data_IF_891860271298
#
_entry.id   IF_891860271298
#
_cell.length_a   1.000
_cell.length_b   1.000
_cell.length_c   1.000
_cell.angle_alpha   90.00
_cell.angle_beta   90.00
_cell.angle_gamma   90.00
#
_symmetry.space_group_name_H-M   'P 1'
#
loop_
_entity.id
_entity.type
_entity.pdbx_description
1 polymer ?
#
# COMPACT_ATOMS: atom_id res chain seq x y z
N UNK A 1 -24.12 5.73 6.35
CA UNK A 1 -24.02 5.88 4.74
C UNK A 1 -23.36 7.20 4.72
N UNK A 2 -22.83 7.18 3.59
CA UNK A 2 -21.30 8.20 3.27
C UNK A 2 -21.77 9.30 2.50
N UNK A 3 -21.23 10.51 2.42
CA UNK A 3 -21.35 11.13 1.91
C UNK A 3 -19.54 11.75 1.14
N UNK A 4 -19.75 12.15 -0.06
CA UNK A 4 -18.46 11.90 -1.01
C UNK A 4 -18.08 13.50 -0.46
N UNK A 5 -16.57 13.89 -0.46
CA UNK A 5 -16.20 14.65 -0.39
C UNK A 5 -14.79 15.28 -1.06
N UNK A 6 -14.51 15.94 -1.75
CA UNK A 6 -13.46 16.72 -2.63
C UNK A 6 -13.85 16.32 -4.45
N UNK A 7 -12.47 16.52 -4.94
CA UNK A 7 -13.09 16.79 -6.45
C UNK A 7 -11.71 15.37 -6.92
N UNK A 8 -11.58 14.45 -6.59
CA UNK A 8 -10.47 13.68 -7.37
C UNK A 8 -11.60 12.88 -8.16
N UNK A 9 -10.97 12.73 -9.71
CA UNK A 9 -11.61 11.81 -10.34
C UNK A 9 -12.50 10.68 -10.05
N UNK A 10 -11.82 9.83 -8.84
CA UNK A 10 -11.76 8.40 -8.51
C UNK A 10 -12.93 8.05 -7.35
N UNK A 11 -13.27 9.54 -6.75
CA UNK A 11 -14.64 9.46 -5.74
C UNK A 11 -15.89 9.42 -7.19
N UNK A 12 -15.45 10.00 -7.92
CA UNK A 12 -16.93 10.16 -8.87
C UNK A 12 -17.74 8.26 -9.21
N UNK A 13 -16.22 7.59 -9.65
CA UNK A 13 -16.39 6.24 -9.57
C UNK A 13 -17.08 5.45 -8.36
N UNK A 14 -16.61 5.60 -7.44
CA UNK A 14 -16.28 5.01 -6.17
C UNK A 14 -18.42 5.79 -5.63
N UNK A 15 -18.59 6.62 -5.86
CA UNK A 15 -19.67 7.34 -5.72
C UNK A 15 -21.14 6.62 -6.12
N UNK A 16 -20.69 5.96 -7.90
CA UNK A 16 -21.73 5.57 -8.08
C UNK A 16 -21.92 4.59 -7.73
N UNK A 17 -20.69 3.52 -7.48
CA UNK A 17 -20.21 2.27 -7.02
C UNK A 17 -21.38 2.03 -5.79
N UNK A 18 -20.92 2.90 -5.19
CA UNK A 18 -21.83 3.19 -3.38
C UNK A 18 -23.33 3.38 -3.35
N UNK A 19 -23.57 4.53 -4.72
CA UNK A 19 -25.11 4.75 -4.86
C UNK A 19 -25.98 2.90 -5.28
N UNK A 20 -25.19 2.28 -6.28
CA UNK A 20 -25.77 1.02 -6.62
C UNK A 20 -26.24 0.13 -5.28
N UNK A 21 -25.54 0.64 -4.03
CA UNK A 21 -25.63 -0.57 -2.92
C UNK A 21 -26.33 0.31 -2.05
N UNK A 22 -27.14 1.65 -2.05
CA UNK A 22 -27.86 2.09 -1.00
C UNK A 22 -27.17 3.02 -0.29
N UNK A 23 -25.47 2.61 -0.26
CA UNK A 23 -24.69 3.51 0.90
C UNK A 23 -24.55 4.49 0.83
N UNK A 24 -24.40 5.35 -0.49
CA UNK A 24 -24.23 6.63 -0.66
C UNK A 24 -24.96 7.63 -0.04
N UNK A 25 -24.60 8.22 1.17
CA UNK A 25 -26.14 9.74 1.12
C UNK A 25 -26.32 11.04 0.20
N UNK A 26 -27.96 10.94 0.12
CA UNK A 26 -27.91 12.21 -0.71
C UNK A 26 -26.89 13.19 -0.87
N UNK A 27 -26.47 14.25 -1.48
CA UNK A 27 -25.53 15.68 -1.32
C UNK A 27 -26.31 16.15 -0.17
N UNK A 28 -25.79 16.92 0.64
CA UNK A 28 -26.51 17.49 1.70
C UNK A 28 -25.11 18.21 2.36
N UNK A 29 -25.59 19.15 3.68
CA UNK A 29 -24.58 20.28 3.84
C UNK A 29 -23.19 19.35 4.34
N UNK A 30 -21.91 19.35 4.14
CA UNK A 30 -20.68 18.87 4.70
C UNK A 30 -20.58 18.96 6.06
N UNK A 31 -20.37 18.24 6.52
CA UNK A 31 -19.85 18.50 8.22
C UNK A 31 -18.82 19.57 8.61
N UNK A 32 -19.49 20.72 9.76
CA UNK A 32 -18.60 21.90 9.83
C UNK A 32 -17.53 21.48 10.34
N UNK A 33 -16.87 20.12 10.86
CA UNK A 33 -15.57 19.91 11.16
C UNK A 33 -14.67 19.66 9.98
N UNK A 34 -15.40 19.39 9.25
CA UNK A 34 -14.46 18.45 7.29
C UNK A 34 -14.17 19.84 6.71
N UNK A 35 -12.65 19.92 6.47
CA UNK A 35 -11.99 20.97 5.47
C UNK A 35 -12.52 20.52 4.36
N UNK A 36 -12.37 21.42 3.02
CA UNK A 36 -13.41 21.34 1.91
C UNK A 36 -12.18 20.84 1.15
N UNK A 37 -11.00 20.55 1.02
CA UNK A 37 -10.04 20.47 0.41
C UNK A 37 -9.77 19.04 0.35
N UNK A 38 -10.35 18.58 0.94
CA UNK A 38 -10.03 16.73 2.08
C UNK A 38 -10.85 16.11 0.69
N UNK A 39 -9.91 14.81 0.57
CA UNK A 39 -10.83 13.76 -0.86
C UNK A 39 -11.06 12.77 0.15
N UNK A 40 -12.11 12.15 -0.17
CA UNK A 40 -12.66 10.96 0.57
C UNK A 40 -14.45 11.14 1.13
N UNK A 41 -14.52 10.08 2.09
CA UNK A 41 -16.01 9.64 2.23
C UNK A 41 -16.51 10.05 3.78
N UNK A 42 -17.53 11.19 3.80
CA UNK A 42 -17.32 11.35 5.62
C UNK A 42 -18.46 10.37 6.12
N UNK A 43 -18.65 9.57 7.06
CA UNK A 43 -19.21 8.50 8.20
C UNK A 43 -19.96 9.37 8.87
N UNK A 44 -20.70 8.63 9.99
CA UNK A 44 -21.20 9.14 10.60
C UNK A 44 -20.26 9.67 12.36
N UNK A 45 -19.40 8.20 12.17
CA UNK A 45 -18.42 8.53 13.53
C UNK A 45 -16.91 8.14 12.59
N UNK A 46 -16.82 8.11 11.01
CA UNK A 46 -15.33 8.16 10.57
C UNK A 46 -15.12 8.93 9.47
N UNK A 47 -14.20 9.14 8.82
CA UNK A 47 -13.75 9.79 7.73
C UNK A 47 -12.93 8.66 6.74
N UNK A 48 -12.69 8.24 5.96
CA UNK A 48 -12.51 7.75 4.71
C UNK A 48 -12.08 8.65 3.82
N UNK A 49 -10.52 8.26 4.49
CA UNK A 49 -9.02 9.46 3.43
C UNK A 49 -8.81 8.63 2.73
N UNK A 50 -9.08 9.32 1.34
CA UNK A 50 -8.50 8.64 -0.35
C UNK A 50 -7.14 9.45 -0.95
N UNK A 51 -6.92 10.91 -0.01
CA UNK A 51 -5.83 11.38 -0.88
C UNK A 51 -4.31 10.54 -1.33
N UNK A 52 -3.35 11.38 -2.25
CA UNK A 52 -2.77 10.59 -2.63
C UNK A 52 -1.98 11.71 -2.46
N UNK A 53 -1.46 12.22 -1.46
CA UNK A 53 -0.60 13.14 -1.35
C UNK A 53 0.40 12.23 0.00
N UNK A 54 1.14 13.15 0.42
CA UNK A 54 2.31 12.47 1.33
C UNK A 54 1.68 12.06 3.04
N UNK A 55 2.66 11.26 3.50
CA UNK A 55 2.15 10.75 4.71
C UNK A 55 1.99 11.67 5.87
N UNK A 56 3.01 12.64 5.53
CA UNK A 56 2.93 13.98 6.98
C UNK A 56 1.43 14.61 6.89
N UNK A 57 0.36 14.98 5.49
CA UNK A 57 -0.66 15.15 5.75
C UNK A 57 -1.43 14.38 6.11
N UNK A 58 -1.28 13.17 5.86
CA UNK A 58 -1.86 11.79 6.42
C UNK A 58 -1.84 12.27 8.14
N UNK A 59 -0.97 12.15 8.66
CA UNK A 59 -1.18 12.66 10.19
C UNK A 59 -2.02 13.87 10.72
N UNK A 60 -1.43 15.09 9.79
CA UNK A 60 -2.30 15.79 9.96
C UNK A 60 -3.91 15.84 10.01
N UNK A 61 -4.06 15.27 9.17
CA UNK A 61 -5.45 14.60 9.13
C UNK A 61 -6.21 13.60 10.09
N UNK A 62 -5.25 12.66 10.52
CA UNK A 62 -5.61 12.16 11.50
C UNK A 62 -5.99 12.82 12.95
N UNK A 63 -5.05 14.14 13.18
CA UNK A 63 -4.45 15.00 14.44
C UNK A 63 -6.41 15.20 14.56
N UNK A 64 -6.51 16.13 13.36
CA UNK A 64 -7.72 16.95 13.06
C UNK A 64 -9.31 15.95 13.83
N UNK A 65 -9.46 14.73 12.57
CA UNK A 65 -9.94 13.60 13.37
C UNK A 65 -10.50 13.67 14.80
N UNK A 66 -9.32 12.84 15.09
CA UNK A 66 -8.90 12.84 16.70
C UNK A 66 -9.75 13.78 17.63
N UNK A 67 -9.36 15.41 17.50
CA UNK A 67 -9.66 16.10 18.15
C UNK A 67 -11.10 16.70 17.44
N UNK A 68 -11.97 16.03 17.00
CA UNK A 68 -13.53 15.93 16.57
C UNK A 68 -14.05 14.59 16.95
N UNK A 69 -13.09 13.79 17.36
CA UNK A 69 -13.68 12.13 17.78
C UNK A 69 -14.28 11.32 16.61
N UNK A 70 -13.72 11.75 15.40
CA UNK A 70 -13.98 10.96 14.37
C UNK A 70 -13.01 9.94 13.89
N UNK A 71 -13.41 8.68 13.80
CA UNK A 71 -11.89 7.73 13.36
C UNK A 71 -11.68 8.24 11.89
N UNK A 72 -10.07 8.50 11.48
CA UNK A 72 -9.83 8.63 10.23
C UNK A 72 -9.30 6.84 9.91
N UNK A 73 -9.75 6.19 8.48
CA UNK A 73 -9.15 5.56 8.05
C UNK A 73 -8.54 5.71 7.02
N UNK A 74 -7.01 5.45 6.65
CA UNK A 74 -6.90 5.83 5.23
C UNK A 74 -6.92 4.38 4.17
N UNK A 75 -7.49 4.73 2.90
CA UNK A 75 -7.73 4.31 1.98
C UNK A 75 -7.08 4.31 0.98
N UNK A 76 -6.28 3.96 0.33
CA UNK A 76 -5.63 3.63 -1.11
C UNK A 76 -5.87 2.43 -1.73
N UNK A 77 -5.72 2.46 -2.83
CA UNK A 77 -6.03 1.73 -4.23
C UNK A 77 -5.68 1.89 -5.67
N UNK A 78 -6.07 1.28 -6.56
CA UNK A 78 -5.63 1.20 -7.91
C UNK A 78 -6.96 1.58 -8.44
N UNK A 79 -7.71 3.15 -9.02
CA UNK A 79 -8.39 4.00 -9.05
C UNK A 79 -8.80 3.38 -10.69
N UNK A 80 -9.63 2.50 -11.48
CA UNK A 80 -9.45 2.80 -12.62
C UNK A 80 -11.08 2.74 -12.82
N UNK A 81 -11.51 3.67 -13.84
CA UNK A 81 -13.38 3.47 -14.12
C UNK A 81 -14.13 2.40 -13.82
N UNK A 82 -13.73 1.01 -14.18
CA UNK A 82 -13.93 -0.37 -14.18
C UNK A 82 -14.58 -0.29 -12.77
N UNK A 83 -13.60 -0.18 -12.16
CA UNK A 83 -14.03 -0.49 -10.60
C UNK A 83 -15.22 0.09 -9.92
N UNK A 84 -16.36 0.99 -10.64
CA UNK A 84 -17.56 1.15 -10.48
C UNK A 84 -18.36 -0.20 -10.63
N UNK A 85 -17.99 -0.55 -11.81
CA UNK A 85 -18.95 -1.95 -12.10
C UNK A 85 -18.32 -3.27 -11.10
N UNK A 86 -16.73 -3.54 -11.02
CA UNK A 86 -15.63 -4.83 -11.02
C UNK A 86 -15.24 -4.60 -9.13
N UNK A 87 -15.36 -3.31 -9.03
CA UNK A 87 -14.38 -3.12 -7.62
C UNK A 87 -13.75 -2.97 -7.44
N UNK A 88 -12.71 -1.92 -6.47
CA UNK A 88 -11.53 -1.43 -6.69
C UNK A 88 -10.24 -2.44 -5.41
N UNK A 89 -8.98 -2.72 -6.00
CA UNK A 89 -8.18 -3.11 -4.97
C UNK A 89 -8.05 -2.15 -3.61
N UNK A 90 -8.48 -2.41 -2.51
CA UNK A 90 -8.66 -1.92 -1.67
C UNK A 90 -7.47 -1.60 -0.26
N UNK A 91 -6.74 -1.46 0.17
CA UNK A 91 -5.78 -0.86 0.81
C UNK A 91 -6.04 -0.17 2.44
N UNK A 92 -6.15 -0.79 3.37
CA UNK A 92 -6.35 0.33 4.26
C UNK A 92 -5.90 0.13 5.78
N UNK A 93 -5.31 1.74 5.99
CA UNK A 93 -4.57 1.92 7.14
C UNK A 93 -5.56 2.61 8.44
N UNK A 94 -5.56 2.28 9.54
CA UNK A 94 -6.02 3.15 10.98
C UNK A 94 -6.53 1.86 11.83
N UNK A 95 -7.13 2.12 12.49
CA UNK A 95 -7.74 1.30 13.08
C UNK A 95 -9.30 1.01 12.81
N UNK A 96 -9.50 -0.61 12.72
CA UNK A 96 -10.61 -0.88 11.95
C UNK A 96 -11.65 -1.46 13.03
N UNK A 97 -12.43 -0.67 13.90
CA UNK A 97 -13.14 -1.26 14.76
C UNK A 97 -14.32 -2.71 13.99
N UNK A 98 -14.49 -3.71 14.99
CA UNK A 98 -15.28 -5.09 14.34
C UNK A 98 -16.53 -4.58 13.98
N UNK A 99 -17.47 -3.62 14.22
CA UNK A 99 -18.57 -2.92 13.70
C UNK A 99 -19.02 -1.51 13.12
N UNK A 100 -17.65 -1.04 12.44
CA UNK A 100 -17.41 0.38 11.61
C UNK A 100 -18.08 -0.02 10.71
N UNK A 101 -19.23 0.99 10.60
CA UNK A 101 -19.41 1.35 9.48
C UNK A 101 -18.54 1.68 7.91
N UNK A 102 -17.37 2.04 8.60
CA UNK A 102 -16.00 1.74 7.32
C UNK A 102 -16.01 0.86 7.12
N UNK A 103 -16.01 -0.70 7.80
CA UNK A 103 -16.12 -2.04 6.99
C UNK A 103 -17.29 -2.30 5.66
N UNK A 104 -18.76 -2.01 6.15
CA UNK A 104 -19.67 -1.82 5.02
C UNK A 104 -19.04 -0.54 3.87
N UNK A 105 -18.46 0.50 3.89
CA UNK A 105 -17.98 0.73 3.33
C UNK A 105 -16.95 0.12 2.24
N UNK A 106 -15.98 -0.57 2.83
CA UNK A 106 -14.80 -1.05 1.97
C UNK A 106 -15.59 -2.47 1.63
N UNK A 107 -16.24 -3.32 2.00
CA UNK A 107 -16.91 -4.31 1.63
C UNK A 107 -17.20 -4.23 0.06
N UNK A 108 -18.16 -2.91 0.14
CA UNK A 108 -19.49 -2.43 -1.09
C UNK A 108 -18.40 -2.24 -2.33
N UNK A 109 -17.10 -1.61 -1.63
CA UNK A 109 -15.96 -0.25 -2.86
C UNK A 109 -15.10 -1.65 -3.51
N UNK A 110 -14.76 -2.76 -2.74
CA UNK A 110 -14.08 -3.88 -2.83
C UNK A 110 -14.98 -4.80 -4.14
N UNK A 111 -14.36 -5.64 -4.66
CA UNK A 111 -14.72 -6.15 -5.97
C UNK A 111 -15.24 -7.83 -5.53
N UNK A 112 -15.27 -8.07 -4.06
CA UNK A 112 -16.44 -9.19 -3.22
C UNK A 112 -16.12 -8.49 -1.96
N UNK A 113 -17.07 -8.48 -0.79
CA UNK A 113 -17.60 -8.26 0.49
C UNK A 113 -16.06 -8.80 1.22
N UNK A 114 -15.12 -8.25 1.71
CA UNK A 114 -13.94 -8.85 2.95
C UNK A 114 -12.70 -8.93 1.90
N UNK A 115 -12.75 -8.60 0.24
CA UNK A 115 -11.91 -8.28 -0.72
C UNK A 115 -10.93 -7.28 -0.85
N UNK A 116 -11.04 -6.33 0.56
CA UNK A 116 -9.63 -5.29 0.77
C UNK A 116 -8.95 -5.75 2.12
N UNK A 117 -7.78 -5.29 2.07
CA UNK A 117 -6.50 -5.35 2.69
C UNK A 117 -6.52 -4.65 3.90
N UNK A 118 -6.39 -5.11 4.98
CA UNK A 118 -5.93 -4.12 6.60
C UNK A 118 -4.13 -4.38 6.64
N UNK A 119 -3.65 -3.00 6.74
CA UNK A 119 -2.65 -2.90 6.20
C UNK A 119 -1.51 -2.82 7.31
N UNK A 120 -2.63 -2.33 8.34
CA UNK A 120 -1.83 -1.89 9.59
C UNK A 120 -2.26 -0.28 10.12
N UNK A 121 -1.55 0.26 10.94
CA UNK A 121 -2.16 1.99 11.15
C UNK A 121 -1.69 2.42 10.42
N UNK A 122 -2.06 3.96 10.70
CA UNK A 122 -2.21 4.81 10.02
C UNK A 122 -0.24 5.19 8.87
N UNK A 123 -0.73 5.41 7.47
CA UNK A 123 0.30 5.11 7.16
C UNK A 123 0.97 4.19 6.15
N UNK A 124 0.11 3.00 6.95
CA UNK A 124 0.61 1.34 6.53
C UNK A 124 0.00 0.85 4.67
N UNK A 125 -1.58 1.78 4.62
CA UNK A 125 -1.72 1.38 2.86
C UNK A 125 -1.09 1.76 1.98
N UNK A 126 -1.03 3.33 2.11
CA UNK A 126 0.27 4.14 1.61
C UNK A 126 1.35 3.46 1.26
N UNK A 127 2.10 3.07 2.26
CA UNK A 127 3.39 2.24 2.40
C UNK A 127 3.11 1.07 1.32
N UNK A 128 1.95 -0.01 1.73
CA UNK A 128 1.56 -1.05 0.87
C UNK A 128 1.60 -0.63 -0.62
N UNK A 129 0.94 0.43 -0.87
CA UNK A 129 0.56 0.89 -2.28
C UNK A 129 2.08 0.84 -2.99
N UNK A 130 2.42 1.59 -1.81
CA UNK A 130 4.28 1.92 -2.95
C UNK A 130 4.67 0.65 -3.52
N UNK A 131 4.71 -0.69 -2.20
CA UNK A 131 5.63 -1.29 -2.90
C UNK A 131 5.02 -2.03 -3.96
N UNK A 132 3.36 -2.27 -3.87
CA UNK A 132 2.73 -3.03 -5.10
C UNK A 132 3.14 -2.10 -6.39
N UNK A 133 3.24 -0.84 -6.29
CA UNK A 133 3.27 0.12 -7.33
C UNK A 133 4.95 -0.13 -7.83
N UNK A 134 5.86 -0.40 -7.26
CA UNK A 134 7.29 -0.62 -7.45
C UNK A 134 7.47 -2.26 -7.95
N UNK A 135 6.42 -3.07 -7.75
CA UNK A 135 6.93 -4.75 -8.01
C UNK A 135 5.83 -5.02 -9.39
N UNK A 136 5.08 -3.87 -9.68
CA UNK A 136 4.64 -3.65 -10.89
C UNK A 136 5.19 -2.88 -11.92
N UNK A 137 6.12 -2.08 -11.42
CA UNK A 137 7.00 -1.56 -12.50
C UNK A 137 8.24 -2.08 -12.59
N UNK A 138 8.94 -2.63 -11.57
CA UNK A 138 9.32 -4.03 -12.17
C UNK A 138 9.35 -4.61 -13.11
N UNK A 139 7.87 -5.64 -13.01
CA UNK A 139 7.52 -6.71 -14.20
C UNK A 139 7.45 -6.15 -15.29
N UNK A 140 6.99 -4.78 -15.27
CA UNK A 140 6.69 -4.01 -16.91
C UNK A 140 7.87 -3.70 -17.20
N UNK A 141 9.38 -3.14 -16.61
CA UNK A 141 10.47 -3.53 -17.03
C UNK A 141 10.88 -4.35 -17.88
N UNK A 142 10.33 -5.99 -17.08
CA UNK A 142 10.92 -7.06 -17.64
C UNK A 142 10.37 -7.55 -18.58
N UNK A 143 8.96 -6.90 -18.80
CA UNK A 143 8.36 -7.07 -20.23
C UNK A 143 8.33 -6.34 -21.42
N UNK A 144 8.62 -5.10 -21.16
CA UNK A 144 9.09 -4.50 -22.25
C UNK A 144 10.89 -4.52 -22.73
N UNK A 145 11.20 -5.79 -22.25
CA UNK A 145 12.52 -5.87 -23.07
C UNK A 145 12.35 -7.33 -23.96
N UNK A 146 10.32 -8.14 -23.85
CA UNK A 146 10.06 -9.08 -24.50
C UNK A 146 9.75 -8.53 -26.16
N UNK A 147 10.29 -9.20 -26.99
CA UNK A 147 10.00 -8.45 -28.05
C UNK A 147 8.32 -8.81 -28.47
N UNK A 148 7.67 -7.72 -28.82
CA UNK A 148 6.10 -7.52 -29.05
C UNK A 148 5.62 -8.06 -30.58
N UNK A 149 6.78 -8.68 -31.09
CA UNK A 149 6.59 -9.26 -32.53
C UNK A 149 6.71 -11.00 -32.55
N UNK A 150 7.09 -11.35 -31.64
CA UNK A 150 8.00 -12.70 -31.57
C UNK A 150 9.41 -13.27 -32.00
N UNK A 151 9.87 -11.79 -32.75
CA UNK A 151 11.11 -11.92 -33.07
C UNK A 151 12.39 -12.67 -32.23
N UNK A 152 13.23 -13.24 -31.91
CA UNK A 152 14.54 -13.21 -31.28
C UNK A 152 15.08 -12.02 -31.04
N UNK A 153 14.92 -11.57 -30.05
CA UNK A 153 15.50 -10.11 -29.42
C UNK A 153 16.90 -10.61 -28.33
N UNK A 154 18.09 -10.00 -28.53
CA UNK A 154 19.03 -9.74 -26.96
C UNK A 154 18.63 -9.13 -26.17
N UNK A 155 18.47 -9.71 -25.35
CA UNK A 155 18.14 -8.92 -23.76
C UNK A 155 19.28 -8.39 -23.28
N UNK A 156 19.05 -7.13 -23.09
CA UNK A 156 20.28 -6.64 -22.34
C UNK A 156 19.82 -6.82 -20.73
N UNK A 157 20.77 -7.75 -20.35
CA UNK A 157 20.75 -8.20 -19.76
C UNK A 157 21.12 -7.58 -18.48
N UNK A 158 22.68 -7.03 -19.06
CA UNK A 158 23.78 -6.14 -17.79
C UNK A 158 22.57 -4.83 -17.83
N UNK A 159 22.11 -4.01 -18.54
CA UNK A 159 21.45 -2.78 -18.05
C UNK A 159 19.62 -3.12 -17.56
N UNK A 160 19.31 -4.76 -17.68
CA UNK A 160 17.71 -4.84 -17.19
C UNK A 160 18.30 -4.90 -15.21
N UNK A 161 19.47 -5.82 -15.19
CA UNK A 161 20.02 -5.94 -13.93
C UNK A 161 20.16 -4.78 -12.81
N UNK A 162 20.86 -3.90 -13.61
CA UNK A 162 21.60 -2.60 -13.30
C UNK A 162 19.69 -1.87 -12.46
N UNK A 163 19.50 -1.82 -13.58
CA UNK A 163 17.51 -1.31 -13.21
C UNK A 163 16.74 -1.96 -12.30
N UNK A 164 16.82 -3.61 -11.89
CA UNK A 164 16.29 -4.08 -10.80
C UNK A 164 17.09 -3.77 -9.78
N UNK A 165 18.47 -3.74 -9.77
CA UNK A 165 19.27 -3.30 -8.53
C UNK A 165 18.46 -1.58 -8.07
N UNK A 166 18.42 -0.76 -8.96
CA UNK A 166 18.17 0.41 -9.07
C UNK A 166 16.96 0.26 -8.20
N UNK A 167 15.99 -0.41 -8.12
CA UNK A 167 14.24 -0.24 -8.07
C UNK A 167 14.48 -1.17 -6.65
N UNK A 168 15.58 -2.22 -6.19
CA UNK A 168 15.30 -3.00 -5.11
C UNK A 168 16.64 -2.05 -3.68
N UNK A 169 17.54 -1.39 -4.39
CA UNK A 169 17.80 -0.23 -3.34
C UNK A 169 16.88 0.61 -2.59
N UNK A 170 15.52 1.35 -4.11
CA UNK A 170 14.62 2.18 -3.26
C UNK A 170 13.59 1.50 -2.46
N UNK A 171 13.17 0.06 -2.96
CA UNK A 171 12.54 -0.50 -2.08
C UNK A 171 12.93 -0.85 -0.57
N UNK A 172 14.36 -0.98 -0.69
CA UNK A 172 14.62 -1.34 0.76
C UNK A 172 14.70 -0.08 1.66
N UNK A 173 15.15 1.10 1.02
CA UNK A 173 15.07 2.64 1.72
C UNK A 173 13.68 3.20 2.05
N UNK A 174 12.50 2.73 1.78
CA UNK A 174 11.48 2.68 1.58
C UNK A 174 10.80 2.18 2.88
N UNK A 175 11.44 0.75 2.72
CA UNK A 175 10.74 0.15 3.84
C UNK A 175 11.69 0.32 5.32
N UNK A 176 12.73 0.16 5.12
CA UNK A 176 13.58 0.72 5.95
C UNK A 176 12.67 1.97 7.26
N UNK A 177 12.68 3.18 6.27
CA UNK A 177 12.57 4.41 6.11
C UNK A 177 10.52 4.29 6.87
N UNK A 178 10.02 3.40 6.29
CA UNK A 178 8.31 2.90 6.81
C UNK A 178 8.82 2.38 8.40
N UNK A 179 9.60 1.04 8.58
CA UNK A 179 9.92 0.43 10.39
C UNK A 179 10.09 1.50 10.90
N UNK A 180 11.01 2.68 10.67
CA UNK A 180 12.14 3.19 11.56
C UNK A 180 10.35 4.49 12.16
N UNK A 181 9.79 4.49 11.00
CA UNK A 181 9.03 5.79 11.18
C UNK A 181 7.87 5.28 12.41
N UNK A 182 7.31 3.55 12.17
CA UNK A 182 6.71 2.81 13.36
C UNK A 182 7.61 2.01 14.56
N UNK A 183 8.99 2.85 14.44
CA UNK A 183 9.62 2.26 15.65
C UNK A 183 9.79 0.44 16.00
N UNK A 184 10.00 -0.19 14.72
CA UNK A 184 10.06 -1.16 14.48
C UNK A 184 11.31 -1.29 13.90
N UNK A 185 12.33 -2.47 14.96
CA UNK A 185 13.94 -3.09 14.72
C UNK A 185 13.68 -3.98 13.82
N UNK A 186 13.99 -3.87 12.49
CA UNK A 186 13.96 -5.15 11.58
C UNK A 186 15.12 -6.33 12.36
N UNK A 187 16.04 -5.93 12.87
CA UNK A 187 17.32 -6.63 13.34
C UNK A 187 16.93 -7.76 14.32
N UNK A 188 15.86 -7.42 14.64
CA UNK A 188 15.32 -8.35 16.38
C UNK A 188 14.57 -9.09 15.71
N UNK A 189 14.11 -9.32 14.34
CA UNK A 189 13.27 -10.09 13.52
C UNK A 189 13.96 -11.12 13.06
N UNK A 190 14.12 -12.52 13.01
CA UNK A 190 14.95 -13.41 12.13
C UNK A 190 14.49 -13.46 11.02
N UNK A 191 15.42 -14.54 9.86
CA UNK A 191 14.47 -14.43 8.58
C UNK A 191 13.40 -15.20 8.59
N UNK A 192 13.07 -16.32 9.41
CA UNK A 192 12.80 -17.45 9.38
C UNK A 192 11.05 -16.68 9.91
N UNK A 193 11.72 -16.15 11.17
CA UNK A 193 9.69 -15.68 11.78
C UNK A 193 9.39 -14.45 11.02
N UNK A 194 10.02 -13.57 10.13
CA UNK A 194 9.79 -12.97 9.38
C UNK A 194 9.09 -13.51 8.08
N UNK A 195 9.28 -14.40 7.89
CA UNK A 195 8.64 -15.63 7.01
C UNK A 195 7.70 -16.01 7.28
N UNK A 196 7.41 -16.55 8.65
CA UNK A 196 5.87 -16.98 9.23
C UNK A 196 5.16 -16.49 9.45
N UNK A 197 5.92 -15.30 10.09
CA UNK A 197 4.36 -13.80 10.34
C UNK A 197 3.90 -13.49 8.70
N UNK A 198 4.98 -13.54 8.15
CA UNK A 198 4.10 -12.92 6.52
C UNK A 198 3.09 -14.19 5.97
N UNK A 199 3.74 -15.26 5.89
CA UNK A 199 2.77 -16.44 5.58
C UNK A 199 1.51 -16.92 6.55
N UNK A 200 1.29 -16.19 7.67
CA UNK A 200 -0.13 -16.02 7.96
C UNK A 200 -1.33 -15.48 7.63
N UNK A 201 -2.39 -16.20 7.20
CA UNK A 201 -3.25 -15.78 6.71
C UNK A 201 -3.89 -14.31 6.59
N UNK A 202 -3.97 -13.22 5.71
CA UNK A 202 -4.01 -12.37 6.13
C UNK A 202 -5.01 -11.40 7.17
N UNK A 203 -5.94 -12.36 7.60
CA UNK A 203 -6.91 -11.69 8.77
C UNK A 203 -6.17 -11.57 9.84
N UNK A 204 -5.13 -12.76 9.84
CA UNK A 204 -4.78 -13.21 11.49
C UNK A 204 -3.14 -12.33 11.73
N UNK A 205 -2.78 -11.18 10.65
CA UNK A 205 -1.82 -10.59 10.38
C UNK A 205 -2.21 -9.11 11.21
N UNK A 206 -1.38 -8.80 12.54
CA UNK A 206 -2.09 -7.73 12.96
C UNK A 206 -1.38 -6.12 12.20
N UNK A 207 -0.91 -6.31 11.40
CA UNK A 207 0.27 -5.40 11.00
C UNK A 207 1.47 -5.96 9.91
N UNK A 208 0.08 -6.61 8.33
CA UNK A 208 0.65 -6.60 7.12
C UNK A 208 1.99 -5.72 6.62
N UNK A 209 1.64 -4.28 6.72
CA UNK A 209 2.67 -3.66 6.22
C UNK A 209 4.04 -4.25 7.12
N UNK A 210 4.21 -4.01 7.97
CA UNK A 210 5.80 -4.35 8.75
C UNK A 210 5.95 -5.46 8.23
N UNK A 211 5.44 -6.33 8.82
CA UNK A 211 5.78 -7.83 7.86
C UNK A 211 6.60 -7.97 7.01
N UNK A 212 5.18 -6.92 5.34
CA UNK A 212 6.66 -7.23 4.61
C UNK A 212 7.67 -6.12 4.26
N UNK A 213 7.73 -4.92 4.91
CA UNK A 213 9.04 -3.99 5.30
C UNK A 213 9.87 -5.29 5.73
N UNK A 214 9.57 -6.32 6.83
CA UNK A 214 10.88 -6.36 7.57
C UNK A 214 11.45 -7.74 6.70
N UNK A 215 10.76 -8.36 6.03
CA UNK A 215 10.71 -8.81 5.04
C UNK A 215 11.60 -8.69 3.39
N UNK A 216 11.50 -7.27 3.16
CA UNK A 216 12.15 -6.75 2.27
C UNK A 216 13.86 -6.18 2.81
N UNK A 217 13.41 -5.66 3.57
CA UNK A 217 14.86 -5.60 4.62
C UNK A 217 15.62 -6.55 5.04
N UNK A 218 15.54 -7.58 5.28
CA UNK A 218 15.93 -8.91 5.84
C UNK A 218 16.49 -9.19 4.63
N UNK A 219 15.89 -9.99 3.31
CA UNK A 219 15.81 -10.43 2.13
C UNK A 219 17.10 -9.08 1.35
N UNK A 220 17.06 -7.93 1.25
CA UNK A 220 18.56 -7.36 1.26
C UNK A 220 19.59 -7.15 1.78
N UNK A 221 19.63 -7.32 3.25
CA UNK A 221 20.53 -7.92 3.46
C UNK A 221 21.20 -9.27 3.45
N UNK A 222 20.77 -10.14 3.35
CA UNK A 222 21.40 -11.51 2.62
C UNK A 222 22.08 -11.33 1.05
N UNK A 223 21.45 -10.28 0.23
CA UNK A 223 21.86 -10.42 -0.58
C UNK A 223 23.58 -9.76 -0.51
N UNK A 224 23.71 -8.42 0.15
CA UNK A 224 24.49 -7.78 0.59
C UNK A 224 25.68 -9.06 1.07
N UNK A 225 25.38 -9.74 2.06
CA UNK A 225 25.87 -10.67 2.43
C UNK A 225 26.38 -11.53 1.68
N UNK A 226 25.77 -12.17 0.66
CA UNK A 226 25.89 -13.36 -0.34
C UNK A 226 27.04 -12.55 -1.49
N UNK A 227 26.82 -11.22 -1.76
CA UNK A 227 27.57 -10.15 -2.69
C UNK A 227 29.13 -10.53 -2.19
N UNK A 228 29.48 -9.50 -0.56
CA UNK A 228 30.62 -10.00 -0.29
C UNK A 228 31.25 -11.08 0.16
N UNK A 229 30.43 -12.17 0.35
CA UNK A 229 31.08 -13.36 0.47
C UNK A 229 31.95 -13.96 -0.71
N UNK A 230 31.04 -13.64 -1.78
CA UNK A 230 31.16 -14.15 -3.12
C UNK A 230 32.55 -13.41 -3.84
N UNK A 231 32.66 -11.96 -3.70
CA UNK A 231 33.82 -11.03 -3.63
C UNK A 231 35.07 -12.11 -3.55
N UNK A 232 35.11 -12.16 -1.90
CA UNK A 232 36.36 -12.46 -0.96
C UNK A 232 36.51 -13.70 -1.47
N UNK A 233 35.53 -14.97 -1.60
CA UNK A 233 36.11 -16.19 -2.57
C UNK A 233 36.52 -15.70 -3.90
N UNK A 234 36.23 -14.72 -4.61
CA UNK A 234 36.92 -14.43 -6.04
C UNK A 234 38.45 -13.79 -5.27
N UNK A 235 38.66 -12.78 -4.66
CA UNK A 235 39.70 -12.06 -4.12
C UNK A 235 40.80 -13.76 -4.00
N UNK A 236 39.95 -14.64 -2.96
CA UNK A 236 41.04 -15.60 -2.58
C UNK A 236 41.69 -16.61 -3.79
N UNK A 237 40.86 -16.98 -4.62
CA UNK A 237 41.20 -17.42 -5.79
C UNK A 237 42.21 -17.11 -6.90
N UNK A 238 42.06 -15.49 -6.58
CA UNK A 238 42.90 -14.70 -7.47
C UNK A 238 44.07 -14.51 -6.92
N UNK A 239 44.70 -15.11 -6.18
CA UNK A 239 46.23 -14.92 -5.18
C UNK A 239 46.78 -15.98 -5.49
N UNK A 240 47.74 -15.70 -6.62
CA UNK A 240 48.68 -17.16 -6.27
C UNK A 240 49.35 -18.20 -5.37
#
# INVERSE_FOLDING_TARGET
MFQPQGSAPHLHWLSQRLQARSLLRAAGARPAWLPGDWQGFAGESCWLDLAADDSHHLLQRAGHCQQHGIALLEVCGQWLPQGEQFGFMLLCGGELTATSEARSWLDCAAPLAGGWLHCGPPGSARYTLHVINAMRHAWQLALQQLPANGQPCSINWEALMQQQSELADKLYLLSAGYLQRQGIEAAACSASEARHNFALPVAAQSHFAANLAILIVLAMQQRDTLHSMLQQVFATLQQP
#
